data_IF_709244890890
#
_entry.id   IF_709244890890
#
_cell.length_a   1.000
_cell.length_b   1.000
_cell.length_c   1.000
_cell.angle_alpha   90.00
_cell.angle_beta   90.00
_cell.angle_gamma   90.00
#
_symmetry.space_group_name_H-M   'P 1'
#
loop_
_entity.id
_entity.type
_entity.pdbx_description
1 polymer ?
#
# COMPACT_ATOMS: atom_id res chain seq x y z
N UNK A 1 -4.30 -9.88 -18.84
CA UNK A 1 -4.47 -11.39 -18.49
C UNK A 1 -3.37 -12.30 -18.72
N UNK A 2 -2.37 -12.98 -18.53
CA UNK A 2 -1.34 -13.91 -19.65
C UNK A 2 -1.51 -15.37 -19.16
N UNK A 3 -1.91 -16.66 -19.75
CA UNK A 3 -2.12 -17.69 -19.62
C UNK A 3 -0.36 -18.41 -19.69
N UNK A 4 -0.01 -19.06 -18.88
CA UNK A 4 0.93 -20.66 -18.91
C UNK A 4 0.73 -21.20 -20.33
N UNK A 5 1.99 -21.75 -20.67
CA UNK A 5 1.81 -23.58 -20.70
C UNK A 5 0.82 -24.34 -20.18
N UNK A 6 1.57 -24.44 -18.84
CA UNK A 6 0.78 -25.39 -17.74
C UNK A 6 -0.64 -25.35 -17.55
N UNK A 7 -1.27 -24.63 -18.29
CA UNK A 7 -3.10 -24.38 -17.85
C UNK A 7 -3.15 -22.84 -16.22
N UNK A 8 -2.08 -22.44 -15.46
CA UNK A 8 -1.95 -21.36 -15.22
C UNK A 8 -2.10 -20.31 -15.77
N UNK A 9 -2.62 -18.89 -15.05
CA UNK A 9 -2.96 -17.58 -15.08
C UNK A 9 -2.25 -16.47 -14.40
N UNK A 10 -1.36 -15.87 -14.91
CA UNK A 10 -1.54 -14.63 -14.12
C UNK A 10 -2.57 -13.29 -14.71
N UNK A 11 -2.45 -12.44 -13.89
CA UNK A 11 -3.27 -11.09 -13.54
C UNK A 11 -2.06 -9.92 -14.04
N UNK A 12 -2.35 -8.39 -14.50
CA UNK A 12 -1.27 -8.01 -14.09
C UNK A 12 -2.52 -6.93 -14.19
N UNK A 13 -2.45 -6.58 -13.00
CA UNK A 13 -3.47 -4.66 -12.28
C UNK A 13 -2.46 -3.09 -12.61
N UNK A 14 -2.83 -2.25 -13.17
CA UNK A 14 -2.17 -1.32 -13.63
C UNK A 14 -3.25 -0.16 -12.52
N UNK A 15 -2.72 0.44 -11.30
CA UNK A 15 -3.28 1.46 -10.75
C UNK A 15 -2.90 2.55 -10.89
N UNK A 16 -3.93 3.55 -11.02
CA UNK A 16 -3.35 4.91 -11.12
C UNK A 16 -3.46 5.33 -9.17
N UNK A 17 -2.12 5.72 -8.58
CA UNK A 17 -2.83 6.23 -7.51
C UNK A 17 -3.47 7.59 -7.06
N UNK A 18 -3.67 7.96 -8.33
CA UNK A 18 -4.32 9.13 -8.39
C UNK A 18 -6.02 9.41 -7.69
N UNK A 19 -5.95 7.95 -8.01
CA UNK A 19 -7.49 7.35 -7.89
C UNK A 19 -7.77 6.89 -6.83
N UNK A 20 -6.63 5.64 -6.61
CA UNK A 20 -7.03 4.62 -5.11
C UNK A 20 -5.60 4.32 -4.68
N UNK A 21 -5.74 4.76 -3.25
CA UNK A 21 -4.84 3.96 -2.25
C UNK A 21 -4.43 2.14 -2.39
N UNK A 22 -4.12 2.39 -1.77
CA UNK A 22 -3.97 0.44 -1.44
C UNK A 22 -4.99 -0.01 -0.90
N UNK A 23 -5.61 0.32 0.06
CA UNK A 23 -6.69 -0.17 0.61
C UNK A 23 -8.47 0.07 -0.49
N UNK A 24 -8.57 0.66 -1.14
CA UNK A 24 -9.18 0.75 -2.01
C UNK A 24 -9.00 -0.14 -3.27
N UNK A 25 -7.83 -0.05 -3.84
CA UNK A 25 -7.14 -0.74 -4.93
C UNK A 25 -7.60 -2.74 -4.48
N UNK A 26 -6.67 -2.80 -3.19
CA UNK A 26 -7.02 -4.22 -2.46
C UNK A 26 -8.94 -4.69 -2.38
N UNK A 27 -9.66 -3.76 -2.08
CA UNK A 27 -10.95 -3.81 -2.04
C UNK A 27 -11.60 -3.70 -3.36
N UNK A 28 -11.64 -2.91 -4.40
CA UNK A 28 -11.78 -3.70 -5.21
C UNK A 28 -10.97 -5.21 -6.43
N UNK A 29 -10.00 -5.50 -5.68
CA UNK A 29 -9.47 -6.91 -6.63
C UNK A 29 -10.33 -7.80 -5.54
N UNK A 30 -10.88 -7.72 -4.52
CA UNK A 30 -11.53 -8.51 -3.92
C UNK A 30 -13.20 -8.71 -4.13
N UNK A 31 -13.39 -7.35 -4.19
CA UNK A 31 -14.95 -7.73 -4.54
C UNK A 31 -14.73 -8.42 -6.22
N UNK A 32 -14.51 -7.54 -7.31
CA UNK A 32 -13.95 -8.46 -8.57
C UNK A 32 -13.99 -9.62 -8.70
N UNK A 33 -13.12 -10.44 -7.53
CA UNK A 33 -12.59 -11.76 -7.28
C UNK A 33 -14.30 -12.69 -6.28
N UNK A 34 -15.28 -11.48 -5.77
CA UNK A 34 -16.41 -12.27 -5.82
C UNK A 34 -17.21 -12.44 -6.45
N UNK A 35 -17.16 -11.33 -7.33
CA UNK A 35 -18.33 -11.07 -8.71
C UNK A 35 -17.66 -12.20 -9.83
N UNK A 36 -16.65 -12.35 -9.84
CA UNK A 36 -16.58 -13.54 -10.28
C UNK A 36 -16.35 -14.71 -10.29
N UNK A 37 -16.60 -15.28 -8.90
CA UNK A 37 -17.16 -16.72 -8.38
C UNK A 37 -19.00 -16.55 -8.39
N UNK A 38 -19.71 -15.16 -8.56
CA UNK A 38 -21.27 -15.00 -8.71
C UNK A 38 -21.39 -15.21 -6.97
N UNK A 39 -20.75 -14.61 -6.53
CA UNK A 39 -20.93 -13.58 -5.13
C UNK A 39 -21.50 -12.45 -5.36
N UNK A 40 -22.54 -12.12 -4.39
CA UNK A 40 -22.76 -10.66 -3.88
C UNK A 40 -21.57 -9.42 -3.87
N UNK A 41 -21.55 -8.08 -4.24
CA UNK A 41 -20.68 -6.98 -3.46
C UNK A 41 -21.48 -6.95 -1.65
N UNK A 42 -20.60 -7.19 -0.83
CA UNK A 42 -20.56 -7.55 0.42
C UNK A 42 -20.96 -6.27 1.00
N UNK A 43 -19.56 -5.29 0.45
CA UNK A 43 -19.62 -3.69 1.01
C UNK A 43 -19.60 -2.92 -0.34
N UNK A 44 -20.76 -2.21 -0.70
CA UNK A 44 -20.57 -1.33 -1.86
C UNK A 44 -19.40 0.03 -1.53
N UNK A 45 -18.70 0.29 -3.00
CA UNK A 45 -17.73 1.68 -2.10
C UNK A 45 -18.80 2.61 -2.25
N UNK A 46 -18.16 3.64 -1.06
CA UNK A 46 -18.56 5.00 -0.70
C UNK A 46 -17.91 6.19 -1.93
N UNK A 47 -17.94 6.50 -3.10
CA UNK A 47 -17.72 7.90 -3.94
C UNK A 47 -17.87 8.87 -3.86
N UNK A 48 -19.02 9.13 -2.79
CA UNK A 48 -19.12 10.63 -2.33
C UNK A 48 -17.75 11.13 -1.63
N UNK A 49 -16.74 12.02 -2.34
CA UNK A 49 -15.73 12.91 -1.91
C UNK A 49 -16.11 14.11 -1.00
N UNK A 50 -17.45 14.68 -1.12
CA UNK A 50 -17.81 15.66 -0.22
C UNK A 50 -17.08 15.53 1.19
N UNK A 51 -17.35 14.30 1.91
CA UNK A 51 -16.67 14.40 3.16
C UNK A 51 -14.98 14.27 3.21
N UNK A 52 -14.34 14.75 2.09
CA UNK A 52 -12.88 14.86 1.71
C UNK A 52 -12.77 16.32 1.54
N UNK A 53 -13.65 17.17 1.16
CA UNK A 53 -13.50 18.06 0.57
C UNK A 53 -12.61 19.37 2.10
N UNK A 54 -11.69 19.92 1.36
CA UNK A 54 -11.10 20.85 2.03
C UNK A 54 -11.91 22.16 2.98
N UNK A 55 -11.14 22.66 3.45
CA UNK A 55 -12.16 24.26 4.18
C UNK A 55 -12.37 24.90 3.15
N UNK A 56 -13.01 25.53 3.49
CA UNK A 56 -13.27 27.02 2.77
C UNK A 56 -13.37 28.18 3.41
N UNK A 57 -11.90 28.91 3.57
CA UNK A 57 -11.35 29.48 3.04
C UNK A 57 -9.86 28.18 3.45
N UNK A 58 -9.71 27.75 2.68
CA UNK A 58 -8.20 26.65 3.27
C UNK A 58 -7.13 27.15 4.04
N UNK A 59 -7.08 26.53 5.10
CA UNK A 59 -5.96 27.26 6.17
C UNK A 59 -5.28 26.08 6.52
N UNK A 60 -3.68 25.99 5.36
CA UNK A 60 -2.86 25.06 5.74
C UNK A 60 -2.38 25.34 7.35
N UNK A 61 -1.65 24.54 7.89
CA UNK A 61 -1.02 25.03 9.48
C UNK A 61 0.22 24.42 9.22
N UNK A 62 0.42 23.58 7.81
CA UNK A 62 2.31 23.24 7.81
C UNK A 62 3.05 23.36 6.22
N UNK A 63 3.82 23.23 6.02
CA UNK A 63 4.01 22.96 4.19
C UNK A 63 4.14 21.76 4.37
N UNK A 64 3.51 21.27 2.73
CA UNK A 64 2.75 20.56 2.44
C UNK A 64 3.72 19.94 1.34
N UNK A 65 4.48 18.76 1.43
CA UNK A 65 5.43 18.53 0.64
C UNK A 65 4.66 17.78 -0.78
N UNK A 66 3.39 17.45 -1.13
CA UNK A 66 2.49 17.28 -2.07
C UNK A 66 2.17 18.23 -2.84
N UNK A 67 2.43 19.61 -2.89
CA UNK A 67 2.05 20.54 -3.47
C UNK A 67 3.59 21.54 -3.69
N UNK A 68 4.56 20.84 -3.58
CA UNK A 68 5.90 21.34 -3.87
C UNK A 68 6.34 20.81 -5.36
N UNK A 69 6.92 21.06 -6.03
CA UNK A 69 7.40 20.45 -7.31
C UNK A 69 7.96 19.24 -6.88
N UNK A 70 7.46 18.25 -7.83
CA UNK A 70 8.26 16.66 -8.08
C UNK A 70 9.22 16.88 -8.47
N UNK A 71 10.07 15.89 -7.52
CA UNK A 71 11.68 15.95 -8.10
C UNK A 71 12.04 15.34 -9.27
N UNK A 72 12.79 15.63 -10.47
CA UNK A 72 12.97 15.03 -11.91
C UNK A 72 13.63 13.31 -11.52
N UNK A 73 12.17 12.50 -11.94
CA UNK A 73 12.58 11.12 -12.02
C UNK A 73 13.81 11.22 -12.71
N UNK A 74 14.64 10.54 -12.14
CA UNK A 74 16.07 10.23 -11.92
C UNK A 74 16.27 8.40 -12.68
N UNK A 75 16.11 8.96 -14.50
CA UNK A 75 16.25 7.92 -14.99
C UNK A 75 17.40 6.96 -14.70
N UNK A 76 17.47 6.36 -13.77
CA UNK A 76 19.22 5.39 -13.75
C UNK A 76 18.94 4.55 -15.11
N UNK A 77 20.28 4.94 -16.07
CA UNK A 77 20.60 4.00 -16.78
C UNK A 77 21.18 2.23 -16.02
N UNK A 78 21.19 2.52 -14.48
CA UNK A 78 21.83 1.10 -13.91
C UNK A 78 20.87 0.23 -14.11
N UNK A 79 21.16 -0.90 -14.33
CA UNK A 79 19.89 -2.06 -14.43
C UNK A 79 19.64 -2.19 -12.57
N UNK A 80 18.33 -2.20 -12.42
CA UNK A 80 18.03 -2.61 -10.70
C UNK A 80 17.97 -3.74 -10.83
N UNK A 81 18.18 -4.35 -9.38
CA UNK A 81 17.59 -6.14 -9.52
C UNK A 81 16.44 -6.03 -8.64
N UNK A 82 15.48 -6.99 -8.66
CA UNK A 82 14.55 -7.14 -7.43
C UNK A 82 14.31 -8.17 -7.33
N UNK A 83 14.42 -8.64 -5.93
CA UNK A 83 14.38 -9.58 -5.43
C UNK A 83 13.43 -9.52 -3.53
N UNK A 84 12.53 -10.98 -3.79
CA UNK A 84 11.97 -10.81 -2.97
C UNK A 84 12.21 -11.91 -1.25
N UNK A 85 12.40 -11.03 -0.12
CA UNK A 85 13.05 -11.79 1.09
C UNK A 85 11.76 -12.18 1.65
N UNK A 86 11.53 -13.72 2.17
CA UNK A 86 10.48 -13.95 3.01
C UNK A 86 11.26 -13.91 4.44
N UNK A 87 10.73 -13.41 5.30
CA UNK A 87 10.31 -12.96 6.67
C UNK A 87 9.85 -13.78 7.12
N UNK A 88 9.79 -14.64 8.38
CA UNK A 88 9.49 -16.14 8.94
C UNK A 88 8.96 -15.11 10.00
N UNK A 89 7.54 -15.64 10.99
CA UNK A 89 6.86 -15.01 11.86
C UNK A 89 8.28 -15.09 13.18
N UNK A 90 9.00 -15.80 13.19
CA UNK A 90 9.83 -16.17 14.08
C UNK A 90 10.89 -14.82 14.26
N UNK A 91 11.25 -14.79 12.62
CA UNK A 91 12.32 -13.32 12.64
C UNK A 91 11.88 -12.18 12.83
N UNK A 92 10.42 -11.75 12.49
CA UNK A 92 9.92 -11.19 12.83
C UNK A 92 9.50 -10.88 14.26
N UNK A 93 9.25 -12.05 14.89
CA UNK A 93 9.14 -11.53 16.35
C UNK A 93 10.31 -11.45 17.53
N UNK A 94 11.73 -11.78 16.81
CA UNK A 94 12.74 -11.55 16.99
C UNK A 94 13.32 -9.97 17.30
N UNK A 95 12.68 -9.42 15.27
CA UNK A 95 12.88 -8.42 15.66
C UNK A 95 12.56 -7.37 16.53
N UNK A 96 10.53 -7.55 16.72
CA UNK A 96 10.12 -6.84 17.74
C UNK A 96 10.67 -6.76 18.87
N UNK A 97 10.98 -7.62 19.28
CA UNK A 97 11.64 -7.88 20.92
C UNK A 97 12.90 -6.88 21.40
N UNK A 98 14.09 -7.22 19.68
CA UNK A 98 15.16 -6.30 19.73
C UNK A 98 14.99 -4.82 19.89
N UNK A 99 13.76 -4.17 19.42
CA UNK A 99 13.49 -2.67 19.21
C UNK A 99 12.73 -2.33 20.25
N UNK A 100 12.35 -3.25 21.16
CA UNK A 100 11.47 -2.96 22.32
C UNK A 100 12.33 -2.69 23.55
N UNK A 101 13.68 -3.54 23.64
CA UNK A 101 14.81 -2.99 24.55
C UNK A 101 15.24 -1.91 24.36
N UNK A 102 15.41 -1.23 22.48
CA UNK A 102 15.94 0.13 22.82
C UNK A 102 14.51 1.19 22.85
N UNK A 103 13.48 0.94 23.27
CA UNK A 103 12.41 2.18 23.56
C UNK A 103 12.22 2.49 25.01
N UNK A 104 12.31 3.45 25.67
CA UNK A 104 12.21 3.83 26.82
C UNK A 104 10.14 3.68 27.18
N UNK A 105 9.51 2.51 28.04
CA UNK A 105 8.36 2.79 28.40
C UNK A 105 7.23 2.09 27.18
N UNK A 106 6.83 0.98 27.04
CA UNK A 106 5.39 0.54 26.87
C UNK A 106 5.00 1.55 25.58
N UNK A 107 5.73 1.60 24.38
CA UNK A 107 4.96 1.24 23.42
C UNK A 107 4.70 0.75 22.38
N UNK A 108 3.44 -0.01 22.13
CA UNK A 108 2.69 -1.17 21.43
C UNK A 108 3.67 -0.65 20.05
N UNK A 109 5.07 -1.96 19.47
CA UNK A 109 5.09 -1.35 17.87
C UNK A 109 4.70 -1.96 16.84
N UNK A 110 3.68 -1.26 16.10
CA UNK A 110 3.24 -1.91 15.20
C UNK A 110 3.99 -2.62 14.19
N UNK A 111 3.29 -3.86 14.00
CA UNK A 111 3.98 -4.57 12.85
C UNK A 111 4.79 -4.02 11.31
N UNK A 112 3.96 -2.72 11.31
CA UNK A 112 3.78 -1.78 9.83
C UNK A 112 5.33 -0.80 10.25
N UNK A 113 5.80 -0.20 11.47
CA UNK A 113 6.47 0.50 11.91
C UNK A 113 7.80 -0.19 11.40
N UNK A 114 8.20 -1.64 11.17
CA UNK A 114 9.23 -1.84 11.51
C UNK A 114 9.60 -2.26 10.03
N UNK A 115 8.74 -2.50 8.95
CA UNK A 115 9.46 -2.14 7.66
C UNK A 115 10.03 -1.44 6.22
N UNK A 116 9.92 -0.29 7.16
CA UNK A 116 10.40 0.86 6.63
C UNK A 116 11.76 1.60 6.70
N UNK A 117 12.70 0.34 7.54
CA UNK A 117 13.91 0.58 7.55
C UNK A 117 14.96 0.00 6.11
N UNK A 118 13.95 -0.18 4.87
CA UNK A 118 14.90 -0.66 3.80
C UNK A 118 14.50 0.06 2.91
#
# INVERSE_FOLDING_TARGET
MTGFKCGGVCLGIANSHYVSDGLSANHFINTWADLARGLEVAVPPFIDRTLLRGRHPPHPQFSHIEYQPYPTMKISDETSIFAIFKLTRDQVNALKANCQDHLDGNRHVLNFRFLNIF
#
